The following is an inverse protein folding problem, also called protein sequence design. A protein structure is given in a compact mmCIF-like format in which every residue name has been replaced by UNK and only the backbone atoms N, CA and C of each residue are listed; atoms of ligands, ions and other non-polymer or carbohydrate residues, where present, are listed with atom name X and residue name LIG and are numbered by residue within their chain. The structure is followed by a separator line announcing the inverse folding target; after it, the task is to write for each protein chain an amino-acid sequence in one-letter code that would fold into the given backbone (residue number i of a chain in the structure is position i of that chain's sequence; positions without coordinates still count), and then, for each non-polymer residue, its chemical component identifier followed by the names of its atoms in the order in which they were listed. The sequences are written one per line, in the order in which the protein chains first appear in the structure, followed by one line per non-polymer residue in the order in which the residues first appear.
data_IF_515555033401
#
_entry.id   IF_515555033401
#
_cell.length_a   1.000
_cell.length_b   1.000
_cell.length_c   1.000
_cell.angle_alpha   90.00
_cell.angle_beta   90.00
_cell.angle_gamma   90.00
#
_symmetry.space_group_name_H-M   'P 1'
#
loop_
_entity.id
_entity.type
_entity.pdbx_description
1 polymer ?
#
# COMPACT_ATOMS: atom_id res chain seq x y z
N UNK A 1 37.34 28.04 28.96
CA UNK A 1 37.33 26.31 28.60
C UNK A 1 36.43 26.55 27.10
N UNK A 2 36.82 26.66 26.08
CA UNK A 2 36.42 26.82 24.65
C UNK A 2 35.96 25.62 24.27
N UNK A 3 34.87 25.83 23.86
CA UNK A 3 34.31 24.74 23.11
C UNK A 3 34.54 24.31 21.52
N UNK A 4 34.62 23.34 21.79
CA UNK A 4 35.66 22.00 20.70
C UNK A 4 34.78 21.21 19.87
N UNK A 5 34.00 22.06 18.70
CA UNK A 5 32.85 21.03 18.16
C UNK A 5 33.75 21.44 16.07
N UNK A 6 34.11 20.49 16.16
CA UNK A 6 34.55 19.99 14.40
C UNK A 6 33.69 19.27 14.18
N UNK A 7 32.56 20.19 13.26
CA UNK A 7 31.50 19.63 12.06
C UNK A 7 32.26 18.83 11.39
N UNK A 8 32.37 17.60 10.90
CA UNK A 8 32.75 17.31 10.00
C UNK A 8 31.85 17.00 8.28
N UNK A 9 31.83 18.14 7.96
CA UNK A 9 31.13 18.35 6.63
C UNK A 9 31.73 17.24 5.48
N UNK A 10 31.42 16.09 5.18
CA UNK A 10 31.81 15.61 4.00
C UNK A 10 31.46 16.56 2.69
N UNK A 11 32.10 17.20 2.37
CA UNK A 11 32.02 17.57 0.77
C UNK A 11 32.01 16.48 -0.43
N UNK A 12 30.59 16.53 -0.80
CA UNK A 12 30.28 15.75 -2.30
C UNK A 12 31.04 16.47 -3.36
N UNK A 13 32.25 16.29 -3.56
CA UNK A 13 32.37 16.63 -5.20
C UNK A 13 32.13 16.26 -6.19
N UNK A 14 32.17 16.76 -7.53
CA UNK A 14 31.34 16.61 -8.51
C UNK A 14 29.57 16.09 -8.52
N UNK A 15 28.58 17.27 -8.18
CA UNK A 15 27.47 17.30 -8.75
C UNK A 15 28.10 18.46 -9.75
N UNK A 16 28.17 18.15 -11.00
CA UNK A 16 28.25 19.00 -11.81
C UNK A 16 27.16 20.01 -12.75
N UNK A 17 27.00 20.52 -12.21
CA UNK A 17 25.47 21.69 -12.18
C UNK A 17 25.92 22.17 -13.91
N UNK A 18 25.24 22.07 -15.20
CA UNK A 18 25.87 22.54 -16.12
C UNK A 18 25.89 24.02 -15.79
N UNK A 19 26.77 25.33 -16.81
CA UNK A 19 26.90 26.27 -16.13
C UNK A 19 25.24 26.75 -16.87
N UNK A 20 24.54 27.60 -16.45
CA UNK A 20 23.01 28.35 -16.36
C UNK A 20 22.77 28.21 -17.92
N UNK A 21 22.55 28.20 -18.60
CA UNK A 21 21.83 28.46 -19.81
C UNK A 21 21.12 29.80 -19.75
N UNK A 22 21.29 30.87 -20.34
CA UNK A 22 20.61 31.75 -20.63
C UNK A 22 19.23 31.75 -20.78
N UNK A 23 18.47 32.26 -20.28
CA UNK A 23 17.07 32.33 -20.70
C UNK A 23 16.68 33.30 -21.82
N UNK A 24 17.22 32.99 -22.05
CA UNK A 24 17.36 33.75 -23.84
C UNK A 24 17.79 32.94 -24.97
N UNK A 25 18.76 31.44 -24.67
CA UNK A 25 19.12 30.69 -25.23
C UNK A 25 17.89 29.93 -25.28
N UNK A 26 16.67 29.17 -24.47
CA UNK A 26 16.56 28.00 -24.39
C UNK A 26 14.97 28.51 -25.54
N UNK A 27 15.14 27.35 -26.05
CA UNK A 27 13.47 27.50 -27.10
C UNK A 27 12.80 27.41 -26.84
N UNK A 28 11.61 28.02 -27.50
CA UNK A 28 10.79 28.03 -27.03
C UNK A 28 9.33 26.69 -26.66
N UNK A 29 9.66 25.70 -26.84
CA UNK A 29 9.68 24.15 -26.59
C UNK A 29 9.97 24.08 -25.64
N UNK A 30 11.05 24.45 -24.86
CA UNK A 30 11.54 23.87 -23.84
C UNK A 30 10.23 23.35 -22.54
N UNK A 31 9.72 24.58 -22.66
CA UNK A 31 8.49 24.14 -21.21
C UNK A 31 7.84 22.44 -21.39
N UNK A 32 7.57 23.27 -22.72
CA UNK A 32 6.25 21.94 -22.72
C UNK A 32 7.03 20.65 -22.89
N UNK A 33 8.34 20.59 -23.66
CA UNK A 33 9.36 19.00 -23.42
C UNK A 33 9.61 18.58 -21.99
N UNK A 34 9.49 19.73 -21.22
CA UNK A 34 10.09 19.47 -19.46
C UNK A 34 8.91 19.16 -18.90
N UNK A 35 7.75 19.73 -18.80
CA UNK A 35 6.44 19.17 -18.27
C UNK A 35 5.58 17.53 -19.31
N UNK A 36 6.43 17.74 -20.56
CA UNK A 36 5.90 15.68 -20.83
C UNK A 36 6.96 15.01 -20.35
N UNK A 37 8.10 15.50 -19.90
CA UNK A 37 9.10 14.36 -18.80
C UNK A 37 8.55 14.28 -17.86
N UNK A 38 8.00 14.97 -17.20
CA UNK A 38 7.98 15.15 -16.24
C UNK A 38 6.67 14.32 -15.98
N UNK A 39 5.54 15.16 -16.27
CA UNK A 39 4.35 14.13 -17.03
C UNK A 39 4.57 12.30 -16.87
N UNK A 40 6.01 12.19 -18.11
CA UNK A 40 6.12 10.68 -17.91
C UNK A 40 6.62 10.10 -16.40
N UNK A 41 7.97 10.62 -15.97
CA UNK A 41 8.13 10.27 -14.74
C UNK A 41 7.13 10.32 -13.65
N UNK A 42 6.02 11.15 -13.48
CA UNK A 42 5.52 10.50 -12.45
C UNK A 42 4.00 9.74 -13.02
N UNK A 43 3.66 9.38 -13.86
CA UNK A 43 2.82 8.32 -14.71
C UNK A 43 3.77 6.53 -14.48
N UNK A 44 4.90 6.95 -14.87
CA UNK A 44 5.92 5.84 -14.78
C UNK A 44 6.32 5.12 -13.07
N UNK A 45 6.68 6.22 -12.60
CA UNK A 45 6.72 5.72 -10.85
C UNK A 45 4.83 5.50 -10.33
N UNK A 46 4.15 6.18 -10.59
CA UNK A 46 2.77 5.47 -10.32
C UNK A 46 2.85 3.91 -10.49
N UNK A 47 2.83 3.67 -11.78
CA UNK A 47 3.11 2.46 -12.27
C UNK A 47 4.10 1.45 -11.41
N UNK A 48 5.37 2.03 -11.42
CA UNK A 48 5.92 0.68 -10.70
C UNK A 48 5.42 0.76 -9.24
N UNK A 49 4.93 2.16 -8.43
CA UNK A 49 4.11 1.70 -7.34
C UNK A 49 3.04 1.38 -7.17
N UNK A 50 2.42 0.61 -7.88
CA UNK A 50 1.24 -0.05 -8.26
C UNK A 50 1.46 -1.47 -8.18
N UNK A 51 2.34 -1.74 -9.09
CA UNK A 51 2.89 -3.26 -9.32
C UNK A 51 3.59 -3.83 -8.00
N UNK A 52 4.57 -2.72 -7.12
CA UNK A 52 5.34 -3.42 -5.91
C UNK A 52 4.08 -3.48 -5.33
N UNK A 53 3.19 -2.40 -4.99
CA UNK A 53 1.89 -2.68 -4.13
C UNK A 53 1.26 -4.13 -4.34
N UNK A 54 0.78 -4.18 -5.56
CA UNK A 54 0.21 -5.38 -5.88
C UNK A 54 1.20 -6.91 -5.48
N UNK A 55 2.18 -6.77 -5.66
CA UNK A 55 3.19 -7.89 -5.41
C UNK A 55 3.25 -8.17 -3.75
N UNK A 56 3.67 -7.38 -3.02
CA UNK A 56 3.08 -7.07 -1.90
C UNK A 56 2.59 -7.80 -1.10
N UNK A 57 1.01 -7.05 -1.25
CA UNK A 57 -0.25 -7.69 -0.74
C UNK A 57 -0.59 -8.84 -1.54
N UNK A 58 0.00 -9.69 -2.32
CA UNK A 58 0.11 -10.62 -2.47
C UNK A 58 0.63 -12.15 -1.70
N UNK A 59 2.01 -11.31 -1.82
CA UNK A 59 3.19 -12.00 -1.09
C UNK A 59 2.55 -12.01 0.51
N UNK A 60 1.84 -10.96 1.25
CA UNK A 60 1.15 -11.08 2.55
C UNK A 60 -0.25 -12.04 2.39
N UNK A 61 -0.52 -11.76 1.63
CA UNK A 61 -2.05 -12.53 1.23
C UNK A 61 -1.17 -14.77 1.27
N UNK A 62 -0.20 -14.67 0.83
CA UNK A 62 0.22 -15.84 0.43
C UNK A 62 0.69 -16.68 2.16
N UNK A 63 1.52 -15.81 2.72
CA UNK A 63 1.80 -15.61 4.02
C UNK A 63 0.95 -15.95 4.71
N UNK A 64 -0.27 -15.53 4.90
CA UNK A 64 -1.67 -15.51 5.73
C UNK A 64 -2.11 -17.18 5.36
N UNK A 65 -1.93 -17.98 3.74
CA UNK A 65 -2.38 -19.13 3.46
C UNK A 65 -1.70 -20.35 4.34
N UNK A 66 -0.33 -19.68 4.64
CA UNK A 66 0.85 -20.84 4.65
C UNK A 66 0.53 -20.28 6.10
N UNK A 67 0.57 -19.58 7.06
CA UNK A 67 0.42 -19.91 8.51
C UNK A 67 -1.36 -20.39 8.98
N UNK A 68 -2.26 -20.00 7.94
CA UNK A 68 -3.21 -20.88 8.15
C UNK A 68 -3.47 -22.39 8.08
N UNK A 69 -2.61 -22.92 7.14
CA UNK A 69 -2.77 -23.92 6.73
C UNK A 69 -1.84 -24.75 8.04
N UNK A 70 -0.98 -24.49 8.53
CA UNK A 70 -0.31 -24.89 9.72
C UNK A 70 -0.45 -24.80 10.77
N UNK A 71 -1.41 -23.65 11.13
CA UNK A 71 -2.61 -24.00 12.29
C UNK A 71 -3.53 -25.20 12.45
N UNK A 72 -4.29 -25.92 11.13
CA UNK A 72 -5.04 -26.36 10.89
C UNK A 72 -4.21 -27.63 10.80
N UNK A 73 -3.26 -27.99 10.57
CA UNK A 73 -2.79 -29.34 10.11
C UNK A 73 -1.87 -29.34 11.40
N UNK A 74 -1.32 -28.22 12.05
CA UNK A 74 0.01 -28.76 13.18
C UNK A 74 -0.65 -27.83 14.52
N UNK A 75 -1.34 -27.68 14.55
CA UNK A 75 -1.71 -26.85 15.83
C UNK A 75 -0.95 -26.09 16.19
N UNK A 76 -0.23 -24.84 15.33
CA UNK A 76 0.52 -23.60 15.75
C UNK A 76 0.01 -22.51 16.39
N UNK A 77 0.59 -22.10 17.39
CA UNK A 77 -0.65 -21.52 18.84
C UNK A 77 0.46 -19.97 18.54
N UNK A 78 0.33 -18.68 19.22
CA UNK A 78 1.22 -17.71 19.24
C UNK A 78 2.25 -17.51 19.36
N UNK A 79 3.15 -18.83 20.05
CA UNK A 79 4.47 -18.30 20.32
C UNK A 79 4.97 -18.98 18.60
N UNK A 80 4.88 -19.40 18.12
CA UNK A 80 5.40 -19.72 16.71
C UNK A 80 5.15 -18.51 15.92
N UNK A 81 4.20 -18.06 16.02
CA UNK A 81 4.06 -16.60 15.41
C UNK A 81 5.39 -15.52 15.90
N UNK A 82 5.39 -15.72 16.51
CA UNK A 82 6.46 -14.96 17.69
C UNK A 82 8.01 -15.12 17.24
N UNK A 83 7.88 -16.27 16.66
CA UNK A 83 9.32 -17.44 16.43
C UNK A 83 9.40 -16.85 15.48
N UNK A 84 8.31 -16.80 14.21
CA UNK A 84 8.52 -16.39 12.42
C UNK A 84 8.80 -14.83 12.57
N UNK A 85 8.25 -14.29 13.52
CA UNK A 85 8.15 -12.93 13.24
C UNK A 85 9.83 -12.25 13.47
N UNK A 86 10.85 -12.89 14.19
CA UNK A 86 12.00 -12.94 14.58
C UNK A 86 12.95 -13.60 13.37
N UNK A 87 12.59 -14.55 13.36
CA UNK A 87 13.03 -15.32 12.11
C UNK A 87 13.39 -14.80 10.83
N UNK A 88 12.07 -14.53 10.38
CA UNK A 88 11.43 -13.26 9.08
C UNK A 88 12.31 -12.10 8.96
N UNK A 89 12.68 -11.28 10.21
CA UNK A 89 13.24 -9.82 10.64
C UNK A 89 14.78 -10.06 10.39
N UNK A 90 15.06 -11.23 10.95
CA UNK A 90 16.57 -11.20 10.53
C UNK A 90 17.35 -12.17 9.14
N UNK A 91 16.32 -12.59 8.38
CA UNK A 91 16.47 -12.82 7.01
C UNK A 91 16.09 -11.76 6.30
N UNK A 92 15.40 -11.16 6.67
CA UNK A 92 15.22 -9.79 5.56
C UNK A 92 15.41 -8.48 6.39
N UNK A 93 16.26 -7.90 6.67
CA UNK A 93 16.11 -7.13 7.70
C UNK A 93 15.91 -5.88 6.84
N UNK A 94 16.03 -5.61 5.85
CA UNK A 94 15.75 -4.41 4.59
C UNK A 94 13.92 -4.42 4.69
N UNK A 95 13.38 -5.53 4.94
CA UNK A 95 11.76 -5.76 4.27
C UNK A 95 10.89 -4.80 5.36
N UNK A 96 10.24 -4.41 6.07
CA UNK A 96 9.15 -3.89 6.53
C UNK A 96 8.32 -4.89 6.59
N UNK A 97 7.36 -4.89 7.96
CA UNK A 97 6.15 -5.70 7.34
C UNK A 97 5.66 -7.23 8.19
N UNK A 98 7.25 -7.41 9.05
CA UNK A 98 7.14 -8.81 9.88
C UNK A 98 6.45 -8.85 11.38
N UNK A 99 6.26 -7.86 11.47
CA UNK A 99 5.96 -8.11 13.48
C UNK A 99 5.30 -8.86 13.53
N UNK A 100 4.75 -9.40 14.70
CA UNK A 100 3.75 -10.22 15.03
C UNK A 100 2.38 -10.06 14.73
N UNK A 101 2.19 -8.52 15.19
CA UNK A 101 1.22 -8.20 15.13
C UNK A 101 0.97 -8.42 13.42
N UNK A 102 0.85 -7.72 12.54
CA UNK A 102 1.27 -8.07 10.85
C UNK A 102 0.83 -8.88 10.02
N UNK A 103 2.05 -10.67 10.82
CA UNK A 103 1.86 -12.09 10.72
C UNK A 103 0.45 -12.62 10.94
N UNK A 104 -0.37 -11.70 12.23
CA UNK A 104 -1.81 -12.41 12.57
C UNK A 104 -2.56 -11.56 11.45
N UNK A 105 -1.94 -10.32 10.90
CA UNK A 105 -3.35 -9.40 9.75
C UNK A 105 -3.16 -10.50 8.38
N UNK A 106 -1.72 -10.70 8.19
CA UNK A 106 -1.68 -11.59 6.63
C UNK A 106 -2.83 -12.77 6.86
N UNK A 107 -2.66 -13.57 8.28
CA UNK A 107 -3.32 -14.38 8.39
C UNK A 107 -4.96 -14.24 7.98
N UNK A 108 -5.51 -13.07 9.46
CA UNK A 108 -6.68 -12.27 8.89
C UNK A 108 -7.52 -12.01 7.58
N UNK A 109 -6.01 -11.78 6.73
CA UNK A 109 -6.33 -11.34 5.61
C UNK A 109 -6.56 -12.39 4.76
N UNK A 110 -5.71 -13.37 4.75
CA UNK A 110 -5.69 -14.93 3.97
C UNK A 110 -7.40 -15.10 4.22
N UNK A 111 -7.69 -15.23 5.70
CA UNK A 111 -8.86 -16.06 5.76
C UNK A 111 -9.78 -15.44 5.52
N UNK A 112 -10.10 -14.05 5.70
CA UNK A 112 -11.23 -13.16 5.00
C UNK A 112 -11.20 -12.82 3.41
N UNK A 113 -10.40 -13.32 2.48
CA UNK A 113 -10.04 -13.50 1.23
C UNK A 113 -9.75 -14.68 0.65
N UNK A 114 -10.57 -15.83 0.23
CA UNK A 114 -9.96 -17.60 0.38
C UNK A 114 -9.85 -17.39 -1.02
N UNK A 115 -10.67 -16.69 -2.13
CA UNK A 115 -10.23 -16.49 -3.52
C UNK A 115 -8.98 -16.02 -4.21
N UNK A 116 -8.19 -16.22 -4.39
CA UNK A 116 -6.89 -15.42 -5.29
C UNK A 116 -7.36 -14.77 -6.05
N UNK A 117 -8.55 -15.16 -7.32
CA UNK A 117 -8.46 -14.31 -8.38
C UNK A 117 -9.12 -13.34 -7.66
N UNK A 118 -10.01 -12.81 -6.81
CA UNK A 118 -10.52 -11.48 -5.63
C UNK A 118 -9.45 -10.57 -4.93
N UNK A 119 -8.49 -11.37 -4.43
CA UNK A 119 -7.24 -10.60 -4.23
C UNK A 119 -6.63 -10.09 -5.16
N UNK A 120 -6.06 -10.85 -5.86
CA UNK A 120 -5.51 -9.95 -7.59
C UNK A 120 -6.07 -8.84 -8.38
N UNK A 121 -7.71 -8.84 -8.24
CA UNK A 121 -8.26 -8.03 -8.95
C UNK A 121 -8.73 -6.87 -8.72
N UNK A 122 -8.70 -6.97 -6.67
CA UNK A 122 -9.46 -5.97 -6.09
C UNK A 122 -8.40 -5.75 -4.81
N UNK A 123 -8.09 -6.83 -3.70
CA UNK A 123 -7.98 -6.17 -2.19
C UNK A 123 -6.32 -6.24 -2.72
N UNK A 124 -5.50 -6.48 -3.84
CA UNK A 124 -4.13 -6.22 -3.89
C UNK A 124 -3.90 -4.82 -4.43
N UNK A 125 -4.60 -4.20 -5.58
CA UNK A 125 -5.16 -3.49 -6.01
C UNK A 125 -5.28 -1.86 -5.00
N UNK A 126 -5.24 -1.79 -3.57
CA UNK A 126 -5.24 -1.01 -2.38
C UNK A 126 -4.02 -1.00 -1.60
N UNK A 127 -3.82 -0.08 -0.75
CA UNK A 127 -2.81 -0.07 0.05
C UNK A 127 -3.09 -0.64 1.08
N UNK A 128 -1.83 -1.75 1.81
CA UNK A 128 -2.24 -2.55 3.08
C UNK A 128 -2.77 -2.12 4.30
N UNK A 129 -2.60 -0.46 4.49
CA UNK A 129 -3.78 0.07 5.54
C UNK A 129 -5.10 0.03 5.17
N UNK A 130 -5.55 0.17 4.28
CA UNK A 130 -6.55 0.45 3.68
C UNK A 130 -7.63 -1.54 4.04
N UNK A 131 -6.54 -1.95 3.53
CA UNK A 131 -6.97 -3.41 3.36
C UNK A 131 -7.06 -3.87 5.33
N UNK A 132 -6.47 -3.16 5.93
CA UNK A 132 -6.18 -3.58 7.47
C UNK A 132 -7.60 -2.40 7.97
N UNK A 133 -8.24 -1.88 7.67
CA UNK A 133 -9.48 -0.97 8.06
C UNK A 133 -10.26 -1.61 7.38
N UNK A 134 -10.53 -2.15 6.37
CA UNK A 134 -11.27 -3.32 5.98
C UNK A 134 -12.02 -4.42 7.03
N UNK A 135 -10.62 -5.09 7.65
CA UNK A 135 -10.57 -6.22 7.96
C UNK A 135 -11.12 -5.55 9.88
N UNK A 136 -10.45 -4.93 9.85
CA UNK A 136 -10.68 -4.20 11.48
C UNK A 136 -12.58 -3.45 11.86
N UNK A 137 -13.18 -3.35 10.48
CA UNK A 137 -14.23 -2.22 10.50
C UNK A 137 -15.15 -2.76 10.05
N UNK A 138 -15.29 -3.85 9.01
CA UNK A 138 -16.28 -4.59 8.26
C UNK A 138 -16.23 -6.48 8.47
N UNK A 139 -17.06 -6.73 9.19
CA UNK A 139 -17.05 -8.53 8.91
C UNK A 139 -17.64 -9.00 8.13
N UNK A 140 -18.50 -8.02 7.32
CA UNK A 140 -19.42 -8.97 6.01
C UNK A 140 -18.40 -8.74 5.35
N UNK A 141 -18.68 -10.05 4.20
CA UNK A 141 -17.74 -10.35 3.32
C UNK A 141 -18.04 -9.53 1.90
N UNK A 142 -18.98 -9.48 1.49
CA UNK A 142 -19.70 -8.65 0.59
C UNK A 142 -19.75 -7.09 0.39
N UNK A 143 -19.65 -6.50 1.75
CA UNK A 143 -19.71 -4.91 2.03
C UNK A 143 -18.22 -4.97 2.31
N UNK A 144 -17.32 -5.73 2.72
CA UNK A 144 -15.37 -5.43 2.40
C UNK A 144 -15.00 -5.12 1.26
N UNK A 145 -15.63 -6.43 0.37
CA UNK A 145 -15.15 -6.17 -1.07
C UNK A 145 -16.20 -4.57 -1.41
N UNK A 146 -17.22 -4.60 -1.35
CA UNK A 146 -18.11 -3.24 -1.62
C UNK A 146 -16.78 -2.20 -2.01
N UNK A 147 -16.94 -2.33 -0.50
CA UNK A 147 -15.43 -1.05 0.02
C UNK A 147 -14.34 -1.04 -0.95
N UNK A 148 -13.60 -2.27 -0.92
CA UNK A 148 -12.58 -2.40 -1.45
C UNK A 148 -12.24 -1.92 -2.93
N UNK A 149 -13.58 -2.33 -3.93
CA UNK A 149 -14.09 -2.15 -5.07
C UNK A 149 -14.05 0.10 -4.83
N UNK A 150 -14.97 0.07 -4.23
CA UNK A 150 -14.86 1.76 -4.01
C UNK A 150 -13.68 2.55 -4.03
N UNK A 151 -13.11 2.09 -3.15
CA UNK A 151 -11.90 2.81 -2.67
C UNK A 151 -10.82 2.28 -4.13
N UNK A 152 -10.92 1.42 -4.88
CA UNK A 152 -10.10 1.02 -6.24
C UNK A 152 -10.56 1.91 -7.19
N UNK A 153 -12.14 2.33 -7.23
CA UNK A 153 -12.50 2.85 -8.17
C UNK A 153 -12.33 4.64 -7.98
N UNK A 154 -12.41 5.29 -6.62
CA UNK A 154 -12.56 6.38 -6.52
C UNK A 154 -11.18 7.18 -5.80
N UNK A 155 -10.41 5.98 -6.04
CA UNK A 155 -9.00 6.47 -5.49
C UNK A 155 -8.88 6.53 -4.22
N UNK A 156 -9.55 6.45 -3.07
CA UNK A 156 -9.38 6.82 -1.47
C UNK A 156 -7.95 6.12 -0.84
N UNK A 157 -7.64 7.25 -0.20
CA UNK A 157 -6.49 7.34 0.72
C UNK A 157 -7.41 6.50 1.75
N UNK A 158 -7.05 5.65 3.08
CA UNK A 158 -7.17 5.01 4.43
C UNK A 158 -8.56 5.89 4.82
N UNK A 159 -8.11 7.11 5.61
CA UNK A 159 -8.67 7.92 6.07
C UNK A 159 -9.90 8.28 5.39
N UNK A 160 -10.10 8.13 4.21
CA UNK A 160 -11.56 8.60 3.67
C UNK A 160 -12.16 7.51 3.44
N UNK A 161 -11.44 6.46 3.11
CA UNK A 161 -12.27 5.15 3.47
C UNK A 161 -12.97 4.81 4.46
N UNK A 162 -12.01 5.22 5.44
CA UNK A 162 -12.38 5.40 6.88
C UNK A 162 -14.14 5.58 7.33
N UNK A 163 -13.50 7.13 6.77
CA UNK A 163 -15.03 8.18 6.66
C UNK A 163 -16.40 7.65 6.04
N UNK A 164 -16.01 6.90 4.73
CA UNK A 164 -17.06 6.11 3.65
C UNK A 164 -18.28 5.07 4.55
N UNK A 165 -16.88 4.10 4.95
CA UNK A 165 -17.55 3.32 6.17
C UNK A 165 -18.57 3.28 7.16
N UNK A 166 -17.82 4.88 7.81
CA UNK A 166 -18.79 5.30 9.07
C UNK A 166 -19.18 5.98 8.60
N UNK A 167 -19.53 6.84 7.87
CA UNK A 167 -20.65 7.26 7.05
C UNK A 167 -21.54 6.52 6.16
N UNK A 168 -21.78 5.04 6.42
CA UNK A 168 -22.37 4.19 5.86
C UNK A 168 -22.68 3.97 4.50
N UNK A 169 -22.27 4.72 3.68
CA UNK A 169 -21.90 5.28 2.15
C UNK A 169 -22.69 3.95 1.84
N UNK A 170 -22.73 3.08 1.55
CA UNK A 170 -23.43 1.82 0.78
C UNK A 170 -25.01 1.94 1.02
N UNK A 171 -25.22 2.38 1.92
CA UNK A 171 -27.01 2.60 2.03
C UNK A 171 -27.36 3.69 1.28
N UNK A 172 -26.75 4.62 1.32
CA UNK A 172 -27.33 5.99 0.40
C UNK A 172 -27.39 5.54 -1.02
N UNK A 173 -26.16 4.65 -1.58
CA UNK A 173 -26.03 4.32 -2.27
C UNK A 173 -26.73 3.25 -3.36
N UNK A 174 -27.63 2.89 -2.19
CA UNK A 174 -28.74 1.39 -2.63
C UNK A 174 -30.13 2.29 -2.63
N UNK A 175 -30.26 3.13 -1.76
CA UNK A 175 -31.64 3.92 -2.19
C UNK A 175 -31.52 5.00 -3.19
N UNK A 176 -30.79 5.51 -3.78
CA UNK A 176 -30.73 5.71 -5.34
C UNK A 176 -30.83 5.45 -6.37
N UNK A 177 -30.76 3.82 -6.25
CA UNK A 177 -30.94 3.11 -7.59
C UNK A 177 -32.21 2.92 -7.83
N UNK A 178 -33.50 2.60 -6.12
CA UNK A 178 -34.38 2.37 -6.22
C UNK A 178 -35.10 3.61 -6.79
N UNK A 179 -35.17 5.13 -6.40
CA UNK A 179 -36.03 6.07 -6.83
C UNK A 179 -35.63 6.46 -7.75
N UNK A 180 -34.82 5.57 -8.89
CA UNK A 180 -34.93 6.30 -10.95
C UNK A 180 -35.45 5.71 -11.47
N UNK A 181 -36.28 4.19 -11.17
CA UNK A 181 -36.83 3.66 -11.69
C UNK A 181 -38.72 3.62 -11.42
N UNK A 182 -38.68 4.38 -10.86
CA UNK A 182 -40.39 4.54 -10.91
C UNK A 182 -40.87 5.99 -11.49
#
# INVERSE_FOLDING_TARGET
MSDDRKTHGKSRKNVLIPASVSLADIPQSYADVLNGIKTHIHQSRLKAALAANSALILLYWQIGQIILSRQTNEGWGAKVIDRLSFDLKEAFPDMCGFSPRNLKYMRSFAEAYPDIAIVQRVVAQIPWKSNLALLDKLKDYDLRLWYAQKTLENGWSQPVLVFQIESVLHRRLVVSHVETQG
#
